data_IF_397022138427
#
_entry.id   IF_397022138427
#
_cell.length_a   1.000
_cell.length_b   1.000
_cell.length_c   1.000
_cell.angle_alpha   90.00
_cell.angle_beta   90.00
_cell.angle_gamma   90.00
#
_symmetry.space_group_name_H-M   'P 1'
#
loop_
_entity.id
_entity.type
_entity.pdbx_description
1 polymer ?
#
# COMPACT_ATOMS: atom_id res chain seq x y z
N UNK A 1 2.33 -27.18 -5.16
CA UNK A 1 2.91 -26.38 -5.91
C UNK A 1 1.84 -26.26 -7.39
N UNK A 2 0.78 -26.02 -7.49
CA UNK A 2 -0.27 -25.83 -8.65
C UNK A 2 0.34 -26.66 -10.02
N UNK A 3 0.98 -27.26 -10.59
CA UNK A 3 0.87 -27.88 -11.84
C UNK A 3 0.25 -26.77 -12.93
N UNK A 4 0.77 -25.84 -13.67
CA UNK A 4 0.27 -25.28 -14.90
C UNK A 4 -0.74 -26.54 -16.40
N UNK A 5 -2.14 -26.20 -16.01
CA UNK A 5 -2.53 -26.78 -16.96
C UNK A 5 -2.27 -26.46 -18.27
N UNK A 6 -1.56 -27.39 -18.67
CA UNK A 6 -1.29 -27.59 -20.08
C UNK A 6 -2.59 -27.89 -21.39
N UNK A 7 -2.92 -26.70 -21.95
CA UNK A 7 -4.05 -26.90 -22.61
C UNK A 7 -3.32 -26.47 -24.35
N UNK A 8 -3.92 -27.64 -25.39
CA UNK A 8 -3.20 -27.91 -26.74
C UNK A 8 -3.42 -27.14 -27.55
N UNK A 9 -3.12 -25.83 -27.74
CA UNK A 9 -3.41 -25.16 -29.29
C UNK A 9 -2.15 -24.00 -29.27
N UNK A 10 -2.29 -23.18 -30.59
CA UNK A 10 -0.74 -22.61 -30.95
C UNK A 10 -1.34 -20.79 -30.22
N UNK A 11 -0.44 -21.13 -29.50
CA UNK A 11 -0.10 -19.10 -28.64
C UNK A 11 -1.19 -19.57 -27.26
N UNK A 12 -0.72 -20.38 -26.16
CA UNK A 12 -1.13 -20.45 -24.70
C UNK A 12 -0.64 -19.01 -24.48
N UNK A 13 -1.54 -18.36 -23.66
CA UNK A 13 -1.56 -17.51 -22.96
C UNK A 13 -1.45 -18.05 -21.33
N UNK A 14 -0.75 -18.80 -20.66
CA UNK A 14 -0.48 -19.15 -19.33
C UNK A 14 -1.89 -18.68 -18.32
N UNK A 15 -2.64 -18.97 -18.63
CA UNK A 15 -3.51 -18.51 -17.59
C UNK A 15 -3.54 -19.26 -16.05
N UNK A 16 -3.16 -17.74 -14.98
CA UNK A 16 -3.04 -18.31 -13.70
C UNK A 16 -4.39 -18.13 -13.21
N UNK A 17 -4.92 -19.23 -12.56
CA UNK A 17 -6.51 -19.40 -12.38
C UNK A 17 -6.30 -19.54 -10.60
N UNK A 18 -6.43 -18.58 -9.71
CA UNK A 18 -6.47 -19.09 -8.41
C UNK A 18 -7.57 -20.22 -7.54
N UNK A 19 -6.72 -20.89 -7.34
CA UNK A 19 -7.78 -22.25 -6.74
C UNK A 19 -8.54 -22.24 -5.51
N UNK A 20 -8.64 -20.81 -5.56
CA UNK A 20 -9.17 -20.81 -4.11
C UNK A 20 -10.63 -19.65 -4.29
N UNK A 21 -10.88 -18.77 -5.55
CA UNK A 21 -11.40 -17.67 -5.92
C UNK A 21 -11.97 -18.07 -7.27
N UNK A 22 -10.69 -18.93 -8.06
CA UNK A 22 -10.82 -18.83 -9.60
C UNK A 22 -10.88 -17.48 -10.33
N UNK A 23 -10.36 -16.56 -9.55
CA UNK A 23 -9.38 -15.23 -10.32
C UNK A 23 -8.57 -15.65 -11.15
N UNK A 24 -8.47 -15.04 -12.84
CA UNK A 24 -7.59 -15.77 -13.75
C UNK A 24 -6.51 -14.81 -13.46
N UNK A 25 -6.14 -13.64 -12.93
CA UNK A 25 -5.12 -12.88 -12.70
C UNK A 25 -4.63 -12.73 -11.06
N UNK A 26 -4.98 -13.36 -10.34
CA UNK A 26 -5.05 -13.16 -9.02
C UNK A 26 -3.60 -13.74 -8.07
N UNK A 27 -2.76 -15.02 -9.42
CA UNK A 27 -1.70 -15.29 -9.44
C UNK A 27 -0.22 -15.13 -9.84
N UNK A 28 0.13 -14.10 -9.93
CA UNK A 28 1.50 -14.37 -9.93
C UNK A 28 2.12 -15.02 -10.02
N UNK A 29 3.07 -15.33 -10.58
CA UNK A 29 4.23 -15.85 -10.95
C UNK A 29 5.44 -15.32 -10.18
N UNK A 30 5.73 -15.76 -8.74
CA UNK A 30 7.05 -15.17 -8.36
C UNK A 30 8.66 -15.58 -9.50
N UNK A 31 8.41 -15.15 -10.79
CA UNK A 31 9.85 -15.03 -11.40
C UNK A 31 10.82 -15.14 -10.70
N UNK A 32 11.87 -15.65 -10.74
CA UNK A 32 12.89 -15.96 -10.18
C UNK A 32 13.55 -14.15 -9.88
N UNK A 33 12.94 -13.41 -9.70
CA UNK A 33 13.90 -12.21 -9.05
C UNK A 33 13.96 -12.26 -7.48
N UNK A 34 15.57 -12.85 -7.87
CA UNK A 34 16.04 -13.26 -6.36
C UNK A 34 16.09 -11.99 -5.39
N UNK A 35 15.90 -10.55 -6.10
CA UNK A 35 16.03 -9.22 -5.62
C UNK A 35 14.59 -9.07 -4.47
N UNK A 36 13.19 -9.74 -4.83
CA UNK A 36 12.21 -9.96 -3.96
C UNK A 36 12.00 -10.63 -2.62
N UNK A 37 12.73 -12.07 -3.12
CA UNK A 37 12.86 -12.92 -2.51
C UNK A 37 14.10 -12.76 -1.16
N UNK A 38 15.14 -11.92 -1.81
CA UNK A 38 15.75 -11.58 -0.73
C UNK A 38 15.38 -9.74 0.29
N UNK A 39 14.39 -9.31 -0.53
CA UNK A 39 13.63 -8.28 0.39
C UNK A 39 12.94 -8.71 1.45
N UNK A 40 12.19 -9.77 1.17
CA UNK A 40 11.27 -10.42 1.70
C UNK A 40 12.16 -10.93 2.94
N UNK A 41 13.20 -11.79 2.89
CA UNK A 41 14.04 -12.61 4.00
C UNK A 41 14.69 -11.07 5.07
N UNK A 42 14.86 -10.18 4.03
CA UNK A 42 15.57 -9.23 4.85
C UNK A 42 14.65 -8.46 6.01
N UNK A 43 13.55 -8.14 5.62
CA UNK A 43 12.37 -7.75 6.29
C UNK A 43 12.01 -8.43 7.54
N UNK A 44 11.84 -9.94 7.13
CA UNK A 44 11.57 -11.06 7.99
C UNK A 44 13.05 -11.18 9.06
N UNK A 45 13.63 -10.66 8.50
CA UNK A 45 15.29 -10.84 9.89
C UNK A 45 15.10 -9.34 10.26
N UNK A 46 14.87 -8.61 10.05
CA UNK A 46 14.79 -7.05 10.53
C UNK A 46 13.31 -7.13 11.27
N UNK A 47 12.86 -7.76 11.43
CA UNK A 47 11.48 -7.76 12.22
C UNK A 47 11.70 -8.91 13.60
N UNK A 48 12.61 -9.84 13.62
CA UNK A 48 12.66 -10.89 14.20
C UNK A 48 13.51 -9.93 15.46
N UNK A 49 12.45 -10.16 16.58
CA UNK A 49 13.37 -9.39 18.05
C UNK A 49 14.14 -10.40 18.21
N UNK A 50 14.97 -11.39 17.60
CA UNK A 50 16.40 -12.18 18.02
C UNK A 50 17.34 -11.75 17.31
N UNK A 51 17.26 -10.56 16.58
CA UNK A 51 18.21 -9.89 15.96
C UNK A 51 18.27 -8.34 16.17
N UNK A 52 19.65 -8.23 16.88
CA UNK A 52 20.21 -6.87 17.20
C UNK A 52 20.91 -6.12 16.50
N UNK A 53 21.84 -6.73 15.85
CA UNK A 53 22.43 -6.20 14.27
C UNK A 53 21.90 -6.39 12.96
N UNK A 54 20.80 -5.08 13.06
CA UNK A 54 20.03 -5.21 11.61
C UNK A 54 20.92 -4.14 10.47
N UNK A 55 21.89 -5.45 10.11
CA UNK A 55 23.09 -5.35 8.98
C UNK A 55 22.51 -6.31 8.18
N UNK A 56 23.07 -5.85 6.77
CA UNK A 56 22.86 -7.23 5.75
C UNK A 56 23.73 -6.84 4.38
N UNK A 57 24.67 -7.48 4.72
CA UNK A 57 26.08 -7.31 3.61
C UNK A 57 25.15 -8.35 1.81
N UNK A 58 25.36 -7.52 0.94
CA UNK A 58 24.89 -8.19 0.11
C UNK A 58 26.28 -7.99 -1.23
N UNK A 59 26.76 -9.29 -1.45
CA UNK A 59 27.90 -9.32 -2.84
C UNK A 59 27.36 -9.71 -4.53
N UNK A 60 27.88 -8.36 -5.27
CA UNK A 60 27.43 -8.43 -6.60
C UNK A 60 29.06 -8.26 -7.35
N UNK A 61 28.85 -8.52 -8.01
CA UNK A 61 29.97 -8.67 -9.00
C UNK A 61 30.36 -7.48 -9.75
N UNK A 62 29.29 -6.50 -10.24
CA UNK A 62 29.47 -5.26 -10.51
C UNK A 62 28.63 -4.17 -9.76
N UNK A 63 29.12 -3.23 -9.23
CA UNK A 63 29.38 -1.94 -8.55
C UNK A 63 28.11 -0.82 -8.75
N UNK A 64 27.53 -0.94 -10.46
CA UNK A 64 26.76 -0.08 -10.76
C UNK A 64 25.18 -1.32 -9.90
N UNK A 65 25.76 -2.34 -10.19
CA UNK A 65 24.30 -3.27 -9.95
C UNK A 65 24.28 -3.46 -8.56
N UNK A 66 25.58 -3.34 -7.44
CA UNK A 66 25.25 -3.44 -6.17
C UNK A 66 24.55 -2.21 -5.41
N UNK A 67 25.11 -1.08 -6.08
CA UNK A 67 24.30 0.07 -5.91
C UNK A 67 22.82 0.13 -6.54
N UNK A 68 22.39 0.12 -7.45
CA UNK A 68 21.10 -0.02 -7.40
C UNK A 68 20.12 -1.03 -6.95
N UNK A 69 20.59 -2.24 -6.25
CA UNK A 69 19.88 -2.81 -5.75
C UNK A 69 19.76 -2.73 -4.63
N UNK A 70 20.91 -2.08 -3.81
CA UNK A 70 20.30 -1.49 -3.02
C UNK A 70 19.82 -0.76 -2.24
N UNK A 71 19.54 0.42 -3.65
CA UNK A 71 18.25 1.07 -3.46
C UNK A 71 16.66 0.39 -3.84
N UNK A 72 16.79 -0.52 -4.21
CA UNK A 72 15.95 -1.09 -5.10
C UNK A 72 15.40 -1.60 -3.58
N UNK A 73 16.22 -2.65 -2.57
CA UNK A 73 16.38 -3.18 -1.70
C UNK A 73 15.69 -2.01 -0.34
N UNK A 74 16.09 -0.96 -0.18
CA UNK A 74 15.51 -0.27 0.69
C UNK A 74 14.29 0.45 0.42
N UNK A 75 14.33 0.69 -0.75
CA UNK A 75 12.78 1.03 -1.22
C UNK A 75 11.35 0.47 -1.09
N UNK A 76 11.71 -1.03 -1.25
CA UNK A 76 10.70 -2.35 -0.71
C UNK A 76 10.74 -2.33 0.42
N UNK A 77 11.41 -2.49 1.37
CA UNK A 77 11.82 -2.86 2.83
C UNK A 77 10.65 -1.59 3.16
N UNK A 78 11.22 -0.45 3.18
CA UNK A 78 10.29 0.20 3.58
C UNK A 78 8.78 0.32 3.08
N UNK A 79 8.50 0.40 1.95
CA UNK A 79 6.92 0.18 1.68
C UNK A 79 6.15 -1.05 2.32
N UNK A 80 6.86 -2.25 2.05
CA UNK A 80 6.69 -3.13 3.19
C UNK A 80 6.44 -2.73 4.57
N UNK A 81 7.52 -2.24 5.04
CA UNK A 81 6.72 -1.52 6.51
C UNK A 81 5.92 -0.92 6.91
N UNK A 82 5.68 0.23 5.72
CA UNK A 82 4.77 0.77 6.00
C UNK A 82 3.38 0.30 5.55
N UNK A 83 3.11 -1.03 4.58
CA UNK A 83 1.89 -1.59 4.74
C UNK A 83 1.68 -2.80 5.76
N UNK A 84 2.98 -3.20 6.38
CA UNK A 84 2.59 -3.61 7.57
C UNK A 84 2.27 -2.80 8.68
N UNK A 85 2.28 -1.50 8.96
CA UNK A 85 1.90 -0.47 9.88
C UNK A 85 0.71 0.00 9.56
N UNK A 86 0.22 -0.11 8.25
CA UNK A 86 -1.42 0.41 8.19
C UNK A 86 -2.06 -0.93 8.22
N UNK A 87 -1.57 -2.45 7.89
CA UNK A 87 -2.82 -3.28 8.16
C UNK A 87 -2.72 -3.48 9.96
N UNK A 88 -1.32 -3.13 10.78
CA UNK A 88 -1.80 -3.01 11.63
C UNK A 88 -2.96 -1.89 12.36
N UNK A 89 -2.52 -0.94 11.78
CA UNK A 89 -3.67 0.06 12.51
C UNK A 89 -5.12 0.19 11.58
N UNK A 90 -4.91 -0.85 10.72
CA UNK A 90 -6.55 -1.29 10.03
C UNK A 90 -6.94 -2.05 11.01
N UNK A 91 -6.34 -3.40 12.18
CA UNK A 91 -7.05 -3.98 12.58
C UNK A 91 -6.78 -3.73 14.21
N UNK A 92 -6.35 -2.94 14.77
CA UNK A 92 -6.45 -2.29 16.12
C UNK A 92 -7.59 -1.13 15.88
N UNK A 93 -7.16 -0.45 15.26
CA UNK A 93 -8.51 1.27 14.93
C UNK A 93 -9.69 1.18 14.31
N UNK A 94 -9.65 -0.18 13.48
CA UNK A 94 -11.39 -0.23 13.17
C UNK A 94 -11.35 -0.15 11.65
N UNK A 95 -12.45 -0.61 10.83
CA UNK A 95 -12.81 -0.59 9.40
C UNK A 95 -13.93 0.46 9.50
N UNK A 96 -14.05 1.64 8.56
CA UNK A 96 -15.15 2.21 8.49
C UNK A 96 -15.00 3.92 8.33
N UNK A 97 -13.40 3.91 8.60
CA UNK A 97 -12.94 5.54 8.24
C UNK A 97 -12.98 6.31 6.77
N UNK A 98 -13.39 7.52 6.92
CA UNK A 98 -12.57 8.06 5.90
C UNK A 98 -11.12 8.00 5.35
N UNK A 99 -11.02 8.29 4.15
CA UNK A 99 -9.88 7.88 3.95
C UNK A 99 -8.89 9.65 4.28
N UNK A 100 -9.38 10.08 4.80
CA UNK A 100 -9.19 11.63 5.24
C UNK A 100 -8.89 11.26 7.01
N UNK A 101 -9.72 10.65 7.59
CA UNK A 101 -9.72 10.22 8.77
C UNK A 101 -8.93 9.37 9.23
N UNK A 102 -8.52 8.25 8.39
CA UNK A 102 -7.63 6.95 8.50
C UNK A 102 -5.89 7.96 8.48
N UNK A 103 -6.17 8.51 7.36
CA UNK A 103 -4.78 9.21 7.26
C UNK A 103 -4.21 10.15 8.44
N UNK A 104 -5.29 11.17 9.07
CA UNK A 104 -4.77 11.54 10.35
C UNK A 104 -4.67 10.87 11.56
N UNK A 105 -5.38 9.59 11.53
CA UNK A 105 -5.59 8.86 12.96
C UNK A 105 -4.66 7.59 12.94
N UNK A 106 -4.06 7.35 11.71
CA UNK A 106 -2.90 6.20 11.75
C UNK A 106 -1.48 7.23 12.05
N UNK A 107 -1.54 8.56 11.54
CA UNK A 107 -0.19 9.16 12.02
C UNK A 107 -0.59 9.19 13.41
N UNK A 108 -1.38 9.72 14.22
CA UNK A 108 -1.58 9.64 15.81
C UNK A 108 -1.35 8.50 16.26
N UNK A 109 -2.23 7.91 15.70
CA UNK A 109 -1.31 6.22 16.44
C UNK A 109 -0.12 5.85 16.89
N UNK A 110 0.67 6.32 15.64
CA UNK A 110 2.03 6.03 15.69
C UNK A 110 3.01 6.66 16.59
N UNK A 111 2.65 8.13 16.77
CA UNK A 111 3.26 9.02 17.46
C UNK A 111 2.77 8.34 18.93
N UNK A 112 1.69 7.91 19.34
CA UNK A 112 1.22 7.07 20.90
C UNK A 112 2.09 6.06 21.02
N UNK A 113 2.73 5.52 20.18
CA UNK A 113 2.95 3.90 19.88
C UNK A 113 4.63 4.12 20.35
N UNK A 114 4.79 5.02 19.60
CA UNK A 114 6.59 5.26 19.77
C UNK A 114 7.15 6.50 19.99
N UNK A 115 8.11 6.11 20.22
CA UNK A 115 8.93 7.71 20.51
C UNK A 115 9.00 8.46 19.24
N UNK A 116 9.58 9.73 18.81
CA UNK A 116 9.82 10.18 17.82
C UNK A 116 10.93 9.89 16.77
N UNK A 117 12.58 9.12 17.66
CA UNK A 117 13.76 8.83 17.22
C UNK A 117 12.89 6.99 16.06
N UNK A 118 11.99 6.67 17.03
CA UNK A 118 11.86 5.18 16.62
C UNK A 118 10.77 5.64 15.52
N UNK A 119 9.77 6.62 15.24
CA UNK A 119 8.93 7.09 14.55
C UNK A 119 9.71 7.29 12.82
N UNK A 120 10.40 8.18 13.49
CA UNK A 120 11.39 9.08 12.47
C UNK A 120 12.16 7.64 11.97
N UNK A 121 13.01 6.70 12.52
CA UNK A 121 13.57 5.68 11.99
C UNK A 121 12.80 4.71 11.27
N UNK A 122 11.37 4.33 11.70
CA UNK A 122 10.77 3.41 11.05
C UNK A 122 9.81 4.09 9.74
N UNK A 123 9.73 5.22 9.31
CA UNK A 123 8.70 6.01 8.70
C UNK A 123 9.72 6.35 7.78
N UNK A 124 10.63 7.09 7.83
CA UNK A 124 11.90 7.68 6.88
C UNK A 124 12.27 7.27 5.71
N UNK A 125 11.11 7.75 4.45
CA UNK A 125 11.76 7.38 3.14
C UNK A 125 12.75 7.41 2.64
N UNK A 126 13.61 6.17 1.96
CA UNK A 126 14.46 6.19 1.35
C UNK A 126 15.71 7.99 0.59
N UNK A 127 14.60 8.54 0.44
CA UNK A 127 14.67 9.85 -0.50
C UNK A 127 14.76 10.84 0.45
N UNK A 128 15.05 10.49 2.03
CA UNK A 128 14.85 11.39 3.01
C UNK A 128 15.79 11.33 3.97
N UNK A 129 16.34 9.96 3.81
CA UNK A 129 17.74 10.00 4.68
C UNK A 129 19.03 10.61 4.33
N UNK A 130 19.11 11.65 3.56
CA UNK A 130 20.21 12.15 3.56
C UNK A 130 20.31 13.53 3.93
N UNK A 131 18.91 13.93 5.09
CA UNK A 131 18.61 15.16 5.49
C UNK A 131 19.29 15.05 6.89
N UNK A 132 20.41 16.26 7.03
CA UNK A 132 21.02 16.51 8.38
C UNK A 132 20.26 16.36 9.45
N UNK A 133 19.23 16.54 9.52
CA UNK A 133 18.44 15.97 10.97
C UNK A 133 18.77 14.39 11.66
N UNK A 134 18.00 13.93 9.79
CA UNK A 134 18.16 12.40 10.44
C UNK A 134 20.03 12.12 10.49
N UNK A 135 20.90 12.67 10.09
CA UNK A 135 22.10 11.89 9.59
C UNK A 135 22.88 12.42 11.77
N UNK A 136 22.39 13.39 12.20
CA UNK A 136 22.11 13.95 13.91
C UNK A 136 21.65 12.76 14.24
N UNK A 137 20.30 12.30 14.05
CA UNK A 137 19.96 11.84 14.72
C UNK A 137 20.23 10.07 14.98
N UNK A 138 21.18 9.81 14.19
CA UNK A 138 21.52 8.59 14.03
C UNK A 138 22.71 8.34 14.25
N UNK A 139 23.30 9.60 14.55
CA UNK A 139 24.74 9.83 15.57
C UNK A 139 24.90 9.63 16.93
N UNK A 140 23.42 10.54 17.25
CA UNK A 140 23.52 10.80 18.40
C UNK A 140 22.37 10.13 19.37
N UNK A 141 21.68 9.47 18.29
CA UNK A 141 20.58 8.19 18.88
C UNK A 141 19.52 9.11 20.07
N UNK A 142 18.89 10.66 19.33
CA UNK A 142 18.45 11.03 19.73
C UNK A 142 18.02 12.52 18.62
N UNK A 143 16.24 12.87 18.27
CA UNK A 143 16.23 13.29 17.48
C UNK A 143 16.16 15.00 18.42
N UNK A 144 16.89 15.69 17.62
CA UNK A 144 17.05 17.49 18.19
C UNK A 144 15.64 17.78 18.34
N UNK A 145 15.12 19.12 18.94
CA UNK A 145 14.24 19.93 19.12
C UNK A 145 14.97 21.47 18.06
N UNK A 146 15.09 21.06 17.18
CA UNK A 146 15.09 22.20 16.30
C UNK A 146 14.22 22.55 15.22
N UNK A 147 14.36 23.25 14.41
CA UNK A 147 13.22 23.85 13.43
C UNK A 147 14.05 22.45 12.60
N UNK A 148 14.88 21.91 12.03
CA UNK A 148 15.16 20.62 11.02
C UNK A 148 14.59 19.57 11.23
N UNK A 149 14.77 19.45 12.99
CA UNK A 149 13.79 18.08 12.96
C UNK A 149 12.51 18.15 13.28
N UNK A 150 11.74 19.23 13.36
CA UNK A 150 10.39 19.74 13.15
C UNK A 150 10.27 19.49 11.60
N UNK A 151 10.87 19.90 10.58
CA UNK A 151 10.87 19.91 9.05
C UNK A 151 10.50 18.58 8.64
N UNK A 152 12.19 17.79 9.14
CA UNK A 152 11.73 16.38 9.20
C UNK A 152 10.85 15.38 8.94
N UNK A 153 10.61 15.78 10.35
CA UNK A 153 9.03 14.89 11.13
C UNK A 153 7.93 15.53 9.86
N UNK A 154 7.12 16.29 9.83
CA UNK A 154 6.19 17.21 9.04
C UNK A 154 6.55 16.54 7.56
N UNK A 155 7.58 16.47 6.53
CA UNK A 155 7.92 15.54 5.75
C UNK A 155 7.91 14.13 5.74
N UNK A 156 8.07 13.38 6.29
CA UNK A 156 7.69 12.23 6.72
C UNK A 156 6.14 12.39 7.00
N UNK A 157 5.60 12.44 7.66
CA UNK A 157 4.21 12.72 8.08
C UNK A 157 3.26 12.94 6.59
N UNK A 158 3.62 13.60 6.00
CA UNK A 158 3.25 14.10 4.57
C UNK A 158 3.12 13.40 3.69
N UNK A 159 4.35 12.73 3.41
CA UNK A 159 4.68 11.72 2.94
C UNK A 159 3.61 9.80 3.32
N UNK A 160 3.89 9.85 4.12
CA UNK A 160 2.92 8.87 5.08
C UNK A 160 1.52 8.97 4.34
N UNK A 161 1.01 10.09 4.03
CA UNK A 161 -0.66 10.54 3.51
C UNK A 161 -0.65 10.29 2.41
N UNK A 162 0.42 10.83 1.96
CA UNK A 162 0.82 10.41 0.50
C UNK A 162 0.37 9.19 -0.40
N UNK A 163 1.81 8.39 0.78
CA UNK A 163 1.43 6.71 0.28
C UNK A 163 0.07 5.95 0.47
N UNK A 164 -0.17 6.38 1.24
CA UNK A 164 -1.77 5.88 1.67
C UNK A 164 -2.75 6.24 0.43
N UNK A 165 -2.72 7.36 0.35
CA UNK A 165 -2.99 7.81 -0.79
C UNK A 165 -2.97 7.09 -2.11
N UNK A 166 -1.66 6.61 -2.28
CA UNK A 166 -1.68 5.96 -3.19
C UNK A 166 -1.63 4.36 -3.28
N UNK A 167 -1.67 3.75 -1.90
CA UNK A 167 -2.08 1.83 -2.12
C UNK A 167 -3.68 1.86 -1.86
N UNK A 168 -4.39 3.19 -1.68
CA UNK A 168 -5.58 2.91 -1.95
C UNK A 168 -6.69 3.33 -2.73
N UNK A 169 -5.54 4.58 -3.33
CA UNK A 169 -6.29 5.42 -4.86
C UNK A 169 -5.68 5.00 -5.61
N UNK A 170 -4.81 5.76 -6.29
CA UNK A 170 -4.11 5.56 -7.95
C UNK A 170 -2.99 4.05 -8.17
N UNK A 171 -2.66 3.48 -7.21
CA UNK A 171 -2.08 2.43 -7.38
C UNK A 171 -2.37 0.89 -6.59
N UNK A 172 -3.86 0.79 -6.27
CA UNK A 172 -4.41 -0.19 -5.95
C UNK A 172 -4.82 -1.55 -6.33
N UNK A 173 -4.64 -0.99 -7.90
CA UNK A 173 -4.69 -2.01 -9.12
C UNK A 173 -3.51 -2.53 -9.28
N UNK A 174 -2.53 -1.82 -9.20
CA UNK A 174 -0.77 -1.82 -10.03
C UNK A 174 -0.47 -2.43 -8.89
N UNK A 175 0.07 -4.04 -9.19
CA UNK A 175 1.44 -4.48 -8.48
C UNK A 175 0.98 -5.32 -6.93
N UNK A 176 1.36 -5.54 -5.90
CA UNK A 176 0.90 -6.27 -4.49
C UNK A 176 0.81 -4.83 -4.22
N UNK A 177 -0.46 -4.48 -3.78
CA UNK A 177 -1.09 -3.54 -2.89
C UNK A 177 -1.72 -4.57 -1.43
N UNK A 178 -2.29 -3.88 -0.50
CA UNK A 178 -2.90 -4.36 0.67
C UNK A 178 -4.26 -4.71 0.05
N UNK A 179 -5.13 -4.35 -0.90
CA UNK A 179 -6.21 -4.59 -1.74
C UNK A 179 -6.26 -5.83 -2.66
N UNK A 180 -5.23 -5.52 -3.28
CA UNK A 180 -4.62 -7.21 -4.19
C UNK A 180 -3.85 -8.29 -3.57
N UNK A 181 -3.84 -8.16 -1.93
CA UNK A 181 -3.65 -9.02 -1.13
C UNK A 181 -4.72 -9.67 0.03
N UNK A 182 -5.84 -9.02 0.00
CA UNK A 182 -7.24 -8.99 0.72
C UNK A 182 -6.46 -8.77 1.66
N UNK A 183 -6.07 -7.36 2.25
CA UNK A 183 -5.56 -7.56 4.17
C UNK A 183 -6.62 -6.25 4.10
N UNK A 184 -7.02 -5.36 3.03
CA UNK A 184 -7.76 -3.99 3.34
C UNK A 184 -8.26 -3.16 2.37
N UNK A 185 -9.10 -2.79 1.92
CA UNK A 185 -9.67 -2.38 0.39
C UNK A 185 -10.50 -0.97 0.94
N UNK A 186 -10.76 0.00 -0.07
CA UNK A 186 -10.92 1.30 0.42
C UNK A 186 -12.73 0.75 -0.51
N UNK A 187 -14.03 1.14 0.56
CA UNK A 187 -14.81 0.48 -0.04
C UNK A 187 -15.67 2.07 0.08
N UNK A 188 -17.03 2.07 -0.81
CA UNK A 188 -17.63 3.79 -0.78
C UNK A 188 -18.93 3.15 0.33
N UNK A 189 -19.74 4.07 0.98
CA UNK A 189 -20.46 3.56 1.76
C UNK A 189 -21.51 3.22 1.02
N UNK A 190 -22.49 2.26 1.92
CA UNK A 190 -23.57 2.22 0.98
C UNK A 190 -25.03 2.86 1.36
N UNK A 191 -24.64 4.14 1.76
CA UNK A 191 -25.35 5.41 2.13
C UNK A 191 -25.02 6.64 1.28
N UNK A 192 -23.60 6.65 0.38
CA UNK A 192 -22.84 7.30 -0.57
C UNK A 192 -23.23 6.94 -1.83
N UNK A 193 -23.18 5.69 -2.22
CA UNK A 193 -23.75 5.06 -3.00
C UNK A 193 -25.22 5.59 -3.36
N UNK A 194 -26.10 4.96 -2.40
CA UNK A 194 -27.81 5.27 -2.73
C UNK A 194 -27.90 6.79 -3.49
N UNK A 195 -27.24 7.98 -2.10
CA UNK A 195 -27.58 9.24 -2.23
C UNK A 195 -27.03 9.18 -3.94
N UNK A 196 -25.74 8.81 -4.18
CA UNK A 196 -25.16 9.44 -5.69
C UNK A 196 -26.01 8.85 -6.88
N UNK A 197 -26.68 7.41 -7.00
CA UNK A 197 -27.65 7.11 -7.59
C UNK A 197 -28.88 7.79 -7.72
N UNK A 198 -29.61 7.96 -6.35
CA UNK A 198 -30.56 8.54 -6.67
C UNK A 198 -30.76 10.04 -7.59
N UNK A 199 -29.65 10.63 -6.68
CA UNK A 199 -29.17 12.17 -7.21
C UNK A 199 -29.02 12.06 -9.28
N UNK A 200 -28.39 10.92 -9.59
CA UNK A 200 -28.21 10.62 -10.83
C UNK A 200 -29.15 10.51 -11.66
N UNK A 201 -30.04 9.44 -11.19
CA UNK A 201 -31.33 9.00 -11.53
C UNK A 201 -32.51 10.41 -11.62
N UNK A 202 -32.24 10.99 -10.93
CA UNK A 202 -33.13 12.32 -10.61
C UNK A 202 -32.98 13.19 -12.35
N UNK A 203 -31.63 13.13 -12.41
CA UNK A 203 -31.02 14.54 -13.09
C UNK A 203 -31.36 13.06 -14.64
N UNK A 204 -31.38 12.17 -14.71
CA UNK A 204 -31.41 11.09 -15.84
C UNK A 204 -32.86 11.20 -16.24
N UNK A 205 -33.74 11.23 -15.03
CA UNK A 205 -35.24 11.25 -15.74
C UNK A 205 -35.75 12.39 -15.79
N UNK A 206 -35.08 13.63 -15.67
CA UNK A 206 -35.90 15.07 -15.90
C UNK A 206 -34.81 15.52 -17.12
N UNK A 207 -33.61 14.93 -17.13
CA UNK A 207 -33.21 15.82 -18.86
C UNK A 207 -33.61 14.79 -19.82
N UNK A 208 -33.62 13.22 -19.47
CA UNK A 208 -33.85 12.82 -21.01
C UNK A 208 -35.08 11.43 -20.98
N UNK A 209 -35.91 11.75 -19.77
CA UNK A 209 -37.46 11.00 -19.31
C UNK A 209 -36.89 9.45 -19.51
N UNK A 210 -36.43 9.02 -19.25
CA UNK A 210 -36.18 7.49 -19.64
C UNK A 210 -35.64 6.48 -18.66
N UNK A 211 -36.42 6.45 -17.49
CA UNK A 211 -36.34 5.42 -16.81
C UNK A 211 -37.75 5.37 -15.53
N UNK A 212 -37.42 3.99 -15.77
CA UNK A 212 -38.64 3.34 -14.73
C UNK A 212 -38.06 3.31 -13.40
N UNK A 213 -39.03 3.44 -12.55
CA UNK A 213 -38.99 2.84 -11.08
C UNK A 213 -38.40 1.55 -10.87
N UNK A 214 -38.11 0.80 -11.42
CA UNK A 214 -37.37 -0.69 -11.68
C UNK A 214 -36.05 -0.73 -11.64
N UNK A 215 -35.44 0.00 -12.57
CA UNK A 215 -34.31 0.39 -12.76
C UNK A 215 -33.69 1.04 -11.73
N UNK A 216 -34.15 1.40 -10.89
CA UNK A 216 -32.93 1.52 -9.67
C UNK A 216 -31.75 1.07 -8.67
N UNK A 217 -32.16 -0.41 -8.78
CA UNK A 217 -31.44 -1.24 -8.69
C UNK A 217 -29.74 -1.62 -9.68
N UNK A 218 -30.64 -1.56 -10.93
CA UNK A 218 -29.41 -1.48 -12.06
C UNK A 218 -28.43 -0.16 -12.37
N UNK A 219 -29.40 0.74 -11.76
CA UNK A 219 -28.48 1.86 -12.00
C UNK A 219 -27.39 2.03 -10.42
N UNK A 220 -28.00 1.55 -9.25
CA UNK A 220 -26.97 1.50 -8.24
C UNK A 220 -25.37 0.42 -8.78
N UNK A 221 -26.48 -0.37 -8.78
CA UNK A 221 -24.92 -1.97 -9.49
C UNK A 221 -23.91 -0.96 -11.02
N UNK A 222 -24.83 0.15 -11.64
CA UNK A 222 -23.78 0.74 -13.17
C UNK A 222 -23.01 1.61 -11.87
N UNK A 223 -23.17 2.23 -10.73
CA UNK A 223 -22.69 3.51 -10.20
C UNK A 223 -21.58 2.95 -9.58
N UNK A 224 -21.79 1.71 -8.68
CA UNK A 224 -21.09 0.95 -8.71
C UNK A 224 -19.71 0.13 -9.00
N UNK A 225 -20.37 0.13 -10.29
CA UNK A 225 -19.24 -0.93 -11.33
C UNK A 225 -18.35 0.64 -11.77
N UNK A 226 -19.13 1.64 -12.05
CA UNK A 226 -17.67 2.71 -12.45
C UNK A 226 -17.55 3.28 -11.31
N UNK A 227 -17.58 3.46 -10.08
CA UNK A 227 -16.81 3.52 -9.14
C UNK A 227 -15.55 2.78 -8.47
N UNK A 228 -15.83 1.64 -9.00
CA UNK A 228 -14.81 0.67 -8.99
C UNK A 228 -13.86 0.35 -10.15
N UNK A 229 -13.86 1.19 -11.11
CA UNK A 229 -13.44 1.49 -12.58
C UNK A 229 -12.34 2.79 -12.33
N UNK A 230 -12.90 3.76 -11.02
CA UNK A 230 -12.12 4.83 -11.04
C UNK A 230 -10.70 4.53 -10.05
#
# INVERSE_FOLDING_TARGET
IPSPIRTTGPKQHKQYICPCCGSRRGLSLMGVRSATEISASISQMFASRFNDDKKTLAFSDNVQDAAHRAGFFNSRTWRFGLRTAIQRYCAECGSGQSLADFQAGFVDYWHLHMTDEEFVSFFIPPNLTWKRAYEEMTQNRKLSDDKQAHILMHEIEQRIQYEIMLEYGLTSKIGRTLERSACSVLSFSPEDIEQIAAAVQLRVVNELGIMSREDRIIFQRMVIGWLNLL
#
